data_IF_353036251905
#
_entry.id   IF_353036251905
#
_cell.length_a   1.000
_cell.length_b   1.000
_cell.length_c   1.000
_cell.angle_alpha   90.00
_cell.angle_beta   90.00
_cell.angle_gamma   90.00
#
_symmetry.space_group_name_H-M   'P 1'
#
loop_
_entity.id
_entity.type
_entity.pdbx_description
1 polymer ?
#
# COMPACT_ATOMS: atom_id res chain seq x y z
N UNK A 1 42.03 -3.72 18.29
CA UNK A 1 41.83 -1.75 17.32
C UNK A 1 40.87 -2.82 16.20
N UNK A 2 39.69 -2.56 16.30
CA UNK A 2 38.57 -2.60 15.88
C UNK A 2 38.93 -3.01 14.62
N UNK A 3 37.82 -4.03 13.75
CA UNK A 3 37.53 -4.52 12.19
C UNK A 3 36.98 -3.30 11.51
N UNK A 4 36.77 -3.31 10.12
CA UNK A 4 36.30 -1.71 9.50
C UNK A 4 35.28 -2.48 9.48
N UNK A 5 34.30 -0.99 9.68
CA UNK A 5 32.80 -0.70 9.23
C UNK A 5 32.68 -1.17 7.85
N UNK A 6 32.11 -2.33 8.12
CA UNK A 6 31.16 -2.90 7.15
C UNK A 6 30.25 -1.71 6.22
N UNK A 7 29.89 -1.95 4.65
CA UNK A 7 29.23 -1.23 4.23
C UNK A 7 27.60 -0.93 4.83
N UNK A 8 27.49 0.56 5.13
CA UNK A 8 25.91 0.73 5.56
C UNK A 8 25.32 0.03 4.65
N UNK A 9 23.88 -0.17 5.44
CA UNK A 9 22.61 -1.33 4.96
C UNK A 9 22.54 -0.40 3.28
N UNK A 10 22.61 -0.71 2.37
CA UNK A 10 22.83 -0.92 1.18
C UNK A 10 21.22 -0.90 0.89
N UNK A 11 19.95 -0.55 0.02
CA UNK A 11 18.47 -0.60 0.07
C UNK A 11 17.63 -2.17 0.28
N UNK A 12 17.70 -2.36 1.79
CA UNK A 12 17.42 -3.45 2.09
C UNK A 12 15.89 -3.54 1.39
N UNK A 13 15.99 -4.73 0.64
CA UNK A 13 14.71 -5.26 -0.39
C UNK A 13 13.39 -5.40 0.90
N UNK A 14 13.07 -4.02 1.08
CA UNK A 14 11.81 -3.68 1.97
C UNK A 14 10.60 -4.43 1.73
N UNK A 15 10.62 -5.80 2.25
CA UNK A 15 9.29 -6.59 2.39
C UNK A 15 7.78 -5.76 2.22
N UNK A 16 7.31 -5.88 1.31
CA UNK A 16 5.98 -5.23 1.42
C UNK A 16 4.79 -5.74 2.06
N UNK A 17 5.41 -4.93 3.13
CA UNK A 17 4.52 -5.05 4.57
C UNK A 17 3.34 -3.82 4.64
N UNK A 18 2.29 -3.62 5.33
CA UNK A 18 1.31 -2.68 5.95
C UNK A 18 2.33 -1.56 6.59
N UNK A 19 3.22 -2.20 7.03
CA UNK A 19 3.89 -0.92 8.00
C UNK A 19 5.27 -0.37 6.88
N UNK A 20 5.94 -0.79 5.97
CA UNK A 20 6.47 -0.55 5.57
C UNK A 20 5.56 0.48 4.19
N UNK A 21 4.74 0.24 3.90
CA UNK A 21 4.08 0.84 2.64
C UNK A 21 3.31 2.03 3.08
N UNK A 22 3.06 2.06 4.11
CA UNK A 22 2.83 3.39 5.52
C UNK A 22 4.04 4.00 5.61
N UNK A 23 5.26 3.65 5.93
CA UNK A 23 6.29 4.39 6.06
C UNK A 23 6.81 5.00 4.63
N UNK A 24 6.64 4.26 3.83
CA UNK A 24 7.29 4.95 2.40
C UNK A 24 6.10 6.15 1.72
N UNK A 25 4.86 6.01 2.41
CA UNK A 25 3.25 7.02 2.32
C UNK A 25 4.05 8.18 3.02
N UNK A 26 4.23 8.01 4.34
CA UNK A 26 5.04 9.25 5.08
C UNK A 26 5.76 10.12 4.38
N UNK A 27 7.03 9.10 3.77
CA UNK A 27 8.21 9.89 3.17
C UNK A 27 7.74 10.37 1.69
N UNK A 28 6.76 10.08 0.99
CA UNK A 28 6.11 10.73 -0.23
C UNK A 28 5.46 11.64 -0.06
N UNK A 29 4.75 11.74 0.96
CA UNK A 29 3.95 13.45 1.71
C UNK A 29 4.33 14.39 2.30
N UNK A 30 5.62 13.59 2.88
CA UNK A 30 6.08 14.47 4.49
C UNK A 30 7.32 14.71 4.23
N UNK A 31 8.31 14.16 3.27
CA UNK A 31 9.54 14.45 3.59
C UNK A 31 10.12 15.70 2.54
N UNK A 32 10.52 16.76 2.92
CA UNK A 32 10.89 18.01 2.10
C UNK A 32 12.28 17.44 1.22
N UNK A 33 12.52 16.45 1.06
CA UNK A 33 13.81 16.03 0.08
C UNK A 33 12.95 15.06 -1.29
N UNK A 34 13.01 16.04 -2.55
CA UNK A 34 12.53 14.94 -3.74
C UNK A 34 13.03 13.72 -4.28
N UNK A 35 14.40 13.72 -3.89
CA UNK A 35 15.09 12.42 -4.19
C UNK A 35 14.54 11.21 -3.26
N UNK A 36 14.33 11.94 -1.87
CA UNK A 36 13.56 10.36 -0.80
C UNK A 36 12.19 10.24 -1.85
N UNK A 37 11.59 11.48 -1.93
CA UNK A 37 9.58 11.09 -2.13
C UNK A 37 9.72 10.54 -3.45
N UNK A 38 11.16 10.51 -4.67
CA UNK A 38 10.94 9.88 -5.90
C UNK A 38 11.06 8.33 -5.66
N UNK A 39 12.18 7.69 -4.89
CA UNK A 39 12.52 6.44 -4.52
C UNK A 39 11.13 5.69 -3.44
N UNK A 40 10.69 7.06 -2.73
CA UNK A 40 9.32 6.37 -1.80
C UNK A 40 8.15 5.95 -3.02
N UNK A 41 7.98 6.73 -4.43
CA UNK A 41 6.75 6.54 -5.17
C UNK A 41 7.81 5.75 -6.23
N UNK A 42 8.35 5.51 -6.61
CA UNK A 42 9.13 4.06 -7.26
C UNK A 42 8.70 2.69 -6.02
N UNK A 43 9.33 2.32 -4.65
CA UNK A 43 8.80 1.42 -4.54
C UNK A 43 7.47 1.01 -4.09
N UNK A 44 6.53 2.69 -3.85
CA UNK A 44 5.17 2.03 -3.79
C UNK A 44 4.62 1.76 -5.09
N UNK A 45 5.34 2.31 -6.03
CA UNK A 45 4.30 1.66 -7.37
C UNK A 45 4.47 0.49 -7.61
N UNK A 46 6.17 -0.25 -7.04
CA UNK A 46 6.27 -1.74 -7.41
C UNK A 46 5.50 -2.33 -6.17
N UNK A 47 5.23 -2.18 -4.45
CA UNK A 47 4.31 -2.77 -4.05
C UNK A 47 2.59 -2.94 -4.57
N UNK A 48 2.05 -1.92 -5.23
CA UNK A 48 0.98 -1.52 -5.90
C UNK A 48 0.61 -2.64 -6.76
N UNK A 49 1.86 -3.35 -7.44
CA UNK A 49 1.72 -4.69 -8.33
C UNK A 49 1.98 -5.71 -7.59
N UNK A 50 2.42 -5.88 -6.83
CA UNK A 50 2.77 -7.03 -5.55
C UNK A 50 1.48 -7.84 -5.76
N UNK A 51 1.94 -9.31 -5.31
CA UNK A 51 0.64 -10.46 -4.90
C UNK A 51 0.17 -9.68 -3.15
N UNK A 52 1.19 -9.06 -2.67
CA UNK A 52 0.67 -8.45 -1.15
C UNK A 52 0.26 -7.21 -0.93
N UNK A 53 -0.03 -6.70 -1.97
CA UNK A 53 -1.33 -5.55 -2.35
C UNK A 53 -2.80 -5.93 -2.11
N UNK A 54 -2.98 -7.23 -2.34
CA UNK A 54 -4.91 -7.51 -2.27
C UNK A 54 -4.79 -7.94 -0.64
N UNK A 55 -3.79 -8.07 0.53
CA UNK A 55 -3.58 -7.83 1.48
C UNK A 55 -3.63 -6.58 2.37
N UNK A 56 -2.46 -5.73 2.13
CA UNK A 56 -2.25 -4.67 2.92
C UNK A 56 -3.03 -3.16 2.37
N UNK A 57 -3.72 -3.25 1.35
CA UNK A 57 -4.74 -2.38 0.42
C UNK A 57 -6.26 -2.31 1.58
N UNK A 58 -6.81 -3.02 2.08
CA UNK A 58 -7.75 -2.94 2.98
C UNK A 58 -7.62 -2.87 4.61
N UNK A 59 -5.87 -2.87 4.83
CA UNK A 59 -5.48 -2.46 6.30
C UNK A 59 -5.42 -0.69 5.74
N UNK A 60 -4.48 -0.34 4.84
CA UNK A 60 -4.92 1.22 4.60
C UNK A 60 -6.05 1.57 4.62
N UNK A 61 -6.84 1.33 4.29
CA UNK A 61 -8.25 1.60 4.26
C UNK A 61 -8.75 1.63 5.56
N UNK A 62 -8.15 1.32 6.49
CA UNK A 62 -8.96 1.53 7.93
C UNK A 62 -9.17 2.96 8.36
N UNK A 63 -10.27 3.27 9.17
CA UNK A 63 -10.46 4.55 9.92
C UNK A 63 -9.71 5.02 10.53
N UNK A 64 -8.82 4.48 11.11
CA UNK A 64 -7.85 5.10 12.18
C UNK A 64 -5.92 5.44 11.28
N UNK A 65 -6.24 5.43 9.99
CA UNK A 65 -5.46 5.71 8.91
C UNK A 65 -5.59 7.29 8.36
N UNK A 66 -4.99 8.05 8.11
CA UNK A 66 -4.77 9.20 7.53
C UNK A 66 -5.29 9.43 5.77
N UNK A 67 -6.42 10.31 5.38
CA UNK A 67 -6.73 10.47 4.04
C UNK A 67 -5.56 9.73 2.84
N UNK A 68 -4.25 10.30 3.16
CA UNK A 68 -3.55 10.46 2.02
C UNK A 68 -3.36 8.99 1.85
N UNK A 69 -3.38 8.15 3.12
CA UNK A 69 -2.60 6.72 3.13
C UNK A 69 -4.07 5.90 2.59
N UNK A 70 -5.41 6.57 3.37
CA UNK A 70 -7.14 5.74 2.65
C UNK A 70 -6.70 5.48 0.62
N UNK A 71 -6.64 6.67 0.63
CA UNK A 71 -6.07 7.22 -0.94
C UNK A 71 -5.48 6.05 -1.47
N UNK A 72 -4.09 5.71 -1.27
CA UNK A 72 -3.11 4.86 -1.54
C UNK A 72 -3.86 3.24 -1.87
N UNK A 73 -4.64 2.93 -0.54
CA UNK A 73 -5.19 1.44 -0.14
C UNK A 73 -6.62 1.45 -1.43
N UNK A 74 -7.22 2.46 -1.27
CA UNK A 74 -8.31 2.55 -2.16
C UNK A 74 -7.58 2.32 -3.59
N UNK A 75 -6.75 3.27 -4.12
CA UNK A 75 -6.35 3.35 -5.72
C UNK A 75 -5.58 1.85 -5.55
N UNK A 76 -4.58 1.75 -4.93
CA UNK A 76 -4.10 0.12 -4.77
C UNK A 76 -5.18 -0.98 -5.30
N UNK A 77 -6.18 -1.08 -4.62
CA UNK A 77 -7.35 -1.92 -4.52
C UNK A 77 -8.00 -1.51 -6.38
N UNK A 78 -8.27 -0.52 -6.11
CA UNK A 78 -8.77 -0.60 -8.17
C UNK A 78 -7.73 -1.20 -8.69
N UNK A 79 -6.72 -0.65 -8.96
CA UNK A 79 -5.57 -1.24 -9.74
C UNK A 79 -5.37 -2.75 -9.75
N UNK A 80 -5.91 -2.94 -8.21
CA UNK A 80 -5.64 -4.91 -8.68
C UNK A 80 -7.37 -5.51 -8.81
N UNK A 81 -8.57 -5.14 -8.73
CA UNK A 81 -9.37 -5.36 -9.22
C UNK A 81 -9.18 -5.08 -11.01
N UNK A 82 -8.93 -3.93 -11.27
CA UNK A 82 -8.77 -3.58 -12.59
C UNK A 82 -8.06 -4.57 -13.84
N UNK A 83 -6.54 -4.98 -13.39
CA UNK A 83 -5.66 -5.32 -13.54
C UNK A 83 -4.99 -6.55 -13.58
N UNK A 84 -5.38 -7.12 -12.32
CA UNK A 84 -4.27 -8.11 -11.53
C UNK A 84 -5.81 -9.18 -11.66
N UNK A 85 -7.22 -8.84 -11.94
CA UNK A 85 -8.05 -10.16 -11.63
C UNK A 85 -7.76 -11.53 -11.73
N UNK A 86 -7.30 -11.68 -12.34
CA UNK A 86 -6.57 -13.03 -12.91
C UNK A 86 -6.29 -13.19 -12.24
N UNK A 87 -5.51 -13.33 -11.15
CA UNK A 87 -4.75 -13.66 -9.84
C UNK A 87 -5.73 -13.96 -8.61
N UNK A 88 -6.50 -13.96 -9.12
CA UNK A 88 -7.38 -14.61 -8.20
C UNK A 88 -7.81 -15.99 -7.92
N UNK A 89 -8.35 -16.65 -7.13
CA UNK A 89 -9.43 -18.31 -7.68
C UNK A 89 -10.38 -17.69 -7.46
N UNK A 90 -11.54 -18.69 -8.78
CA UNK A 90 -12.89 -18.43 -8.72
C UNK A 90 -13.70 -18.36 -7.24
N UNK A 91 -13.66 -19.10 -6.16
CA UNK A 91 -13.36 -19.04 -4.70
C UNK A 91 -12.83 -17.71 -3.80
N UNK A 92 -12.50 -17.40 -4.12
CA UNK A 92 -11.55 -16.10 -3.69
C UNK A 92 -12.83 -14.62 -4.25
N UNK A 93 -13.58 -14.93 -5.32
CA UNK A 93 -13.93 -13.93 -6.17
C UNK A 93 -15.32 -13.26 -5.18
N UNK A 94 -15.80 -14.52 -4.49
CA UNK A 94 -17.04 -14.08 -3.77
C UNK A 94 -16.81 -13.35 -2.63
N UNK A 95 -15.56 -14.42 -1.79
CA UNK A 95 -15.38 -13.27 -0.62
C UNK A 95 -14.52 -11.78 -0.76
N UNK A 96 -13.87 -11.84 -2.14
CA UNK A 96 -13.56 -10.04 -2.70
C UNK A 96 -14.41 -9.19 -2.62
N UNK A 97 -15.84 -9.78 -3.73
CA UNK A 97 -17.01 -9.04 -3.48
C UNK A 97 -17.78 -8.77 -2.18
N UNK A 98 -18.01 -9.68 -1.30
CA UNK A 98 -18.69 -9.15 0.57
C UNK A 98 -17.76 -8.42 0.60
N UNK A 99 -16.53 -8.45 0.73
CA UNK A 99 -15.27 -7.58 1.30
C UNK A 99 -15.94 -6.42 0.99
N UNK A 100 -15.75 -6.08 -0.49
CA UNK A 100 -15.73 -4.87 -0.81
C UNK A 100 -17.18 -3.73 -1.18
N UNK A 101 -18.32 -4.65 -1.12
CA UNK A 101 -19.77 -4.44 -0.48
C UNK A 101 -19.55 -3.78 1.15
N UNK A 102 -18.97 -4.52 1.80
CA UNK A 102 -19.06 -4.34 2.95
C UNK A 102 -18.03 -2.66 3.57
N UNK A 103 -16.88 -2.41 3.07
CA UNK A 103 -16.09 -1.58 3.01
C UNK A 103 -16.95 -0.26 2.01
N UNK A 104 -17.32 -1.03 0.92
CA UNK A 104 -18.37 0.53 0.55
C UNK A 104 -19.68 1.18 1.10
N UNK A 105 -20.23 0.12 1.99
CA UNK A 105 -21.12 0.59 3.18
C UNK A 105 -20.56 1.53 4.27
N UNK A 106 -19.52 0.71 4.61
CA UNK A 106 -18.98 1.72 6.11
C UNK A 106 -17.85 3.13 5.17
N UNK A 107 -17.50 2.83 4.27
CA UNK A 107 -17.22 4.04 3.84
C UNK A 107 -18.17 5.32 3.13
N UNK A 108 -19.43 4.89 3.19
CA UNK A 108 -20.72 5.61 2.69
C UNK A 108 -20.97 6.22 3.84
N UNK A 109 -21.02 6.26 5.04
CA UNK A 109 -20.62 7.32 6.52
C UNK A 109 -19.11 7.58 6.79
N UNK A 110 -18.10 7.58 6.07
CA UNK A 110 -17.09 8.25 6.33
C UNK A 110 -16.77 9.32 5.50
N UNK A 111 -15.97 10.11 5.65
CA UNK A 111 -14.80 10.79 4.81
C UNK A 111 -15.41 10.53 3.00
N UNK A 112 -15.47 11.42 2.29
CA UNK A 112 -16.09 11.36 0.73
C UNK A 112 -14.58 11.22 0.17
N UNK A 113 -13.93 10.91 0.39
CA UNK A 113 -13.28 10.33 -0.24
C UNK A 113 -13.21 10.62 -1.95
N UNK A 114 -12.77 11.51 -2.51
CA UNK A 114 -13.19 11.79 -3.90
C UNK A 114 -13.96 10.96 -5.22
#
# INVERSE_FOLDING_TARGET
MEPPAGPGPGPVELEVTEENVESALYQLYFDPDMEHKNVAQKWLTQAQSSAQAWRFCWVLLRPDKIPEVQFFGASTLHVKISRHWGDLLSVQHDDLRMQLLSHILHFSSGPKMV
#
